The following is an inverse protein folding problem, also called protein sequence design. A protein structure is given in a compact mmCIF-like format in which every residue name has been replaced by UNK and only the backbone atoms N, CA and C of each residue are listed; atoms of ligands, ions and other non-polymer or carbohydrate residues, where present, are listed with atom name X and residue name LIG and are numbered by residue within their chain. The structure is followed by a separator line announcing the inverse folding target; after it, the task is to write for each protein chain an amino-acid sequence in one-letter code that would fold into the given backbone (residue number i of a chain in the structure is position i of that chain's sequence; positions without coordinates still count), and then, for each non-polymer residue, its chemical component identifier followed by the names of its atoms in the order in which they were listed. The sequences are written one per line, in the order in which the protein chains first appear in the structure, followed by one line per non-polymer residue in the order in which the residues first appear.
data_IF_224798699447
#
_entry.id   IF_224798699447
#
_cell.length_a   1.000
_cell.length_b   1.000
_cell.length_c   1.000
_cell.angle_alpha   90.00
_cell.angle_beta   90.00
_cell.angle_gamma   90.00
#
_symmetry.space_group_name_H-M   'P 1'
#
loop_
_entity.id
_entity.type
_entity.pdbx_description
1 polymer ?
#
# COMPACT_ATOMS: atom_id res chain seq x y z
N UNK A 1 -47.03 -58.89 -50.31
CA UNK A 1 -47.24 -57.70 -50.24
C UNK A 1 -45.96 -57.42 -50.21
N UNK A 2 -45.00 -57.00 -50.90
CA UNK A 2 -44.53 -56.34 -52.05
C UNK A 2 -44.92 -54.06 -51.42
N UNK A 3 -43.77 -53.56 -51.29
CA UNK A 3 -43.33 -52.05 -50.99
C UNK A 3 -41.97 -52.16 -50.20
N UNK A 4 -40.80 -51.63 -50.88
CA UNK A 4 -40.01 -51.07 -50.40
C UNK A 4 -40.43 -49.62 -50.04
N UNK A 5 -39.67 -48.53 -49.28
CA UNK A 5 -39.70 -47.44 -49.59
C UNK A 5 -38.39 -46.68 -48.16
N UNK A 6 -37.23 -46.56 -48.88
CA UNK A 6 -36.26 -45.72 -48.68
C UNK A 6 -36.67 -44.08 -48.60
N UNK A 7 -36.17 -43.52 -47.49
CA UNK A 7 -35.91 -41.67 -47.66
C UNK A 7 -36.53 -40.90 -46.68
N UNK A 8 -35.87 -40.00 -46.04
CA UNK A 8 -34.72 -39.02 -46.51
C UNK A 8 -34.35 -38.18 -45.53
N UNK A 9 -32.66 -38.33 -45.24
CA UNK A 9 -32.22 -37.59 -44.88
C UNK A 9 -32.46 -36.11 -46.14
N UNK A 10 -32.36 -35.15 -44.57
CA UNK A 10 -32.48 -34.01 -45.29
C UNK A 10 -31.45 -32.93 -44.42
N UNK A 11 -30.20 -33.04 -45.19
CA UNK A 11 -29.25 -32.18 -45.29
C UNK A 11 -30.07 -30.96 -45.26
N UNK A 12 -30.14 -29.61 -44.23
CA UNK A 12 -30.86 -28.73 -43.83
C UNK A 12 -29.40 -27.64 -44.32
N UNK A 13 -29.02 -27.44 -45.43
CA UNK A 13 -27.48 -26.78 -46.09
C UNK A 13 -28.17 -25.09 -46.15
N UNK A 14 -28.58 -24.67 -44.74
CA UNK A 14 -28.33 -23.40 -45.14
C UNK A 14 -27.45 -22.75 -45.66
N UNK A 15 -27.81 -21.82 -47.17
CA UNK A 15 -26.63 -21.27 -47.74
C UNK A 15 -26.89 -19.85 -46.89
N UNK A 16 -25.82 -19.28 -46.27
CA UNK A 16 -25.47 -18.56 -45.77
C UNK A 16 -24.38 -17.50 -46.92
N UNK A 17 -25.57 -16.09 -47.21
CA UNK A 17 -25.39 -15.61 -48.73
C UNK A 17 -24.02 -14.70 -47.49
N UNK A 18 -23.01 -14.97 -47.78
CA UNK A 18 -21.72 -13.68 -46.89
C UNK A 18 -21.68 -12.16 -48.10
N UNK A 19 -22.58 -11.61 -48.19
CA UNK A 19 -22.36 -10.16 -49.07
C UNK A 19 -21.21 -9.54 -47.88
N UNK A 20 -19.98 -9.47 -48.11
CA UNK A 20 -18.86 -8.40 -47.29
C UNK A 20 -19.41 -7.27 -48.37
N UNK A 21 -19.77 -6.12 -46.88
CA UNK A 21 -19.95 -4.97 -47.19
C UNK A 21 -19.20 -4.06 -46.49
N UNK A 22 -17.72 -3.99 -47.27
CA UNK A 22 -17.13 -3.11 -46.62
C UNK A 22 -17.28 -1.79 -46.24
N UNK A 23 -18.62 -1.30 -46.54
CA UNK A 23 -19.11 0.54 -46.29
C UNK A 23 -20.31 0.31 -45.47
N UNK A 24 -19.98 1.10 -44.57
CA UNK A 24 -20.97 1.28 -43.24
C UNK A 24 -22.24 1.97 -43.88
N UNK A 25 -22.14 2.69 -44.62
CA UNK A 25 -23.33 3.47 -45.47
C UNK A 25 -24.39 2.82 -46.46
N UNK A 26 -24.09 1.99 -47.41
CA UNK A 26 -24.30 0.65 -47.65
C UNK A 26 -24.99 -0.38 -46.77
N UNK A 27 -24.38 -1.09 -45.72
CA UNK A 27 -25.09 -1.90 -44.74
C UNK A 27 -26.13 -1.62 -44.36
N UNK A 28 -26.28 -0.03 -43.76
CA UNK A 28 -27.04 0.67 -42.95
C UNK A 28 -28.68 0.60 -43.80
N UNK A 29 -28.11 0.87 -45.65
CA UNK A 29 -29.36 1.18 -46.34
C UNK A 29 -29.64 -0.03 -46.47
N UNK A 30 -28.64 -0.82 -46.81
CA UNK A 30 -29.15 -2.40 -46.94
C UNK A 30 -30.19 -3.09 -45.57
N UNK A 31 -29.53 -2.67 -44.51
CA UNK A 31 -30.31 -3.18 -43.20
C UNK A 31 -30.94 -2.22 -42.51
N UNK A 32 -31.44 -1.13 -42.80
CA UNK A 32 -32.55 0.11 -42.00
C UNK A 32 -34.00 -0.94 -41.44
N UNK A 33 -34.66 -1.23 -41.74
CA UNK A 33 -35.25 -2.63 -41.61
C UNK A 33 -35.04 -3.80 -40.56
N UNK A 34 -33.99 -3.91 -40.65
CA UNK A 34 -33.40 -5.44 -40.43
C UNK A 34 -33.35 -5.52 -38.50
N UNK A 35 -34.14 -6.56 -37.73
CA UNK A 35 -33.38 -6.23 -36.57
C UNK A 35 -32.31 -6.48 -36.57
N UNK A 36 -31.91 -5.30 -35.39
CA UNK A 36 -30.27 -5.63 -34.95
C UNK A 36 -29.88 -7.05 -34.35
N UNK A 37 -29.27 -7.60 -34.88
CA UNK A 37 -28.34 -8.59 -34.49
C UNK A 37 -28.92 -8.89 -32.55
N UNK A 38 -29.19 -9.65 -32.30
CA UNK A 38 -29.22 -9.79 -31.10
C UNK A 38 -27.95 -9.53 -30.22
N UNK A 39 -26.88 -8.96 -29.42
CA UNK A 39 -25.85 -9.05 -28.50
C UNK A 39 -26.13 -10.47 -28.22
N UNK A 40 -25.29 -11.19 -28.94
CA UNK A 40 -24.95 -12.84 -27.71
C UNK A 40 -24.59 -11.89 -26.21
N UNK A 41 -25.15 -12.16 -24.77
CA UNK A 41 -25.50 -12.14 -23.81
C UNK A 41 -24.15 -13.21 -23.44
N UNK A 42 -23.32 -12.53 -23.12
CA UNK A 42 -22.09 -13.55 -22.41
C UNK A 42 -22.47 -13.35 -21.06
N UNK A 43 -22.96 -14.15 -20.48
CA UNK A 43 -23.22 -14.53 -19.18
C UNK A 43 -22.11 -14.81 -18.90
N UNK A 44 -21.64 -14.26 -17.78
CA UNK A 44 -20.15 -14.59 -17.02
C UNK A 44 -20.06 -15.72 -16.60
N UNK A 45 -19.05 -16.82 -16.82
CA UNK A 45 -19.56 -17.88 -16.01
C UNK A 45 -19.91 -18.32 -15.44
N UNK A 46 -20.75 -19.31 -14.68
CA UNK A 46 -21.05 -19.67 -13.35
C UNK A 46 -20.19 -20.65 -12.76
N UNK A 47 -19.63 -20.31 -11.81
CA UNK A 47 -18.52 -21.13 -11.22
C UNK A 47 -19.51 -22.33 -10.15
N UNK A 48 -19.04 -23.34 -10.22
CA UNK A 48 -19.60 -24.85 -9.45
C UNK A 48 -19.32 -24.37 -8.33
N UNK A 49 -19.85 -25.26 -7.29
CA UNK A 49 -19.51 -25.56 -5.99
C UNK A 49 -18.01 -25.90 -5.48
N UNK A 50 -17.26 -27.14 -6.30
CA UNK A 50 -16.43 -27.31 -5.99
C UNK A 50 -15.13 -26.51 -6.99
N UNK A 51 -15.65 -25.83 -8.27
CA UNK A 51 -14.69 -24.85 -8.21
C UNK A 51 -14.42 -23.61 -7.64
N UNK A 52 -15.66 -22.97 -6.65
CA UNK A 52 -15.29 -22.02 -5.84
C UNK A 52 -14.71 -22.51 -4.74
N UNK A 53 -15.14 -23.29 -4.18
CA UNK A 53 -13.89 -24.03 -2.93
C UNK A 53 -12.63 -24.23 -3.18
N UNK A 54 -12.21 -24.86 -4.72
CA UNK A 54 -10.99 -24.92 -4.94
C UNK A 54 -10.61 -23.39 -5.16
N UNK A 55 -11.20 -22.23 -5.60
CA UNK A 55 -10.26 -21.19 -5.64
C UNK A 55 -10.68 -20.72 -4.56
N UNK A 56 -11.03 -20.48 -3.20
CA UNK A 56 -10.96 -19.92 -2.03
C UNK A 56 -9.46 -20.45 -1.51
N UNK A 57 -9.55 -22.29 -1.74
CA UNK A 57 -8.56 -22.65 -0.78
C UNK A 57 -7.15 -22.16 -2.07
N UNK A 58 -7.21 -22.30 -2.70
CA UNK A 58 -6.04 -21.73 -3.72
C UNK A 58 -5.63 -20.35 -3.65
N UNK A 59 -6.62 -19.20 -3.43
CA UNK A 59 -6.57 -17.83 -3.03
C UNK A 59 -6.33 -17.36 -1.63
N UNK A 60 -6.63 -18.43 -0.83
CA UNK A 60 -6.29 -18.24 0.58
C UNK A 60 -4.60 -18.06 1.27
N UNK A 61 -4.52 -16.84 1.11
CA UNK A 61 -2.18 -17.23 1.93
C UNK A 61 -2.02 -17.82 3.01
N UNK A 62 -1.67 -18.88 2.74
CA UNK A 62 -0.86 -19.90 4.11
C UNK A 62 0.33 -19.44 4.25
N UNK A 63 0.50 -17.94 4.82
CA UNK A 63 2.07 -18.11 4.88
C UNK A 63 2.09 -17.60 6.58
N UNK A 64 2.89 -18.55 7.34
CA UNK A 64 2.79 -18.25 8.60
C UNK A 64 4.34 -18.24 8.88
N UNK A 65 4.76 -16.73 8.46
CA UNK A 65 6.16 -16.68 8.46
C UNK A 65 6.30 -16.41 9.99
N UNK A 66 6.89 -16.39 10.88
CA UNK A 66 6.63 -15.53 12.25
C UNK A 66 8.04 -14.22 11.47
N UNK A 67 7.27 -13.11 11.40
CA UNK A 67 8.49 -11.97 10.95
C UNK A 67 8.45 -11.37 12.59
N UNK A 68 9.52 -11.00 12.76
CA UNK A 68 10.33 -10.02 14.17
C UNK A 68 9.34 -9.34 14.61
N UNK A 69 8.92 -9.16 15.57
CA UNK A 69 8.23 -8.27 16.56
C UNK A 69 8.58 -7.02 16.07
N UNK A 70 7.66 -6.20 15.62
CA UNK A 70 7.73 -4.21 15.27
C UNK A 70 7.53 -4.03 16.84
N UNK A 71 8.59 -3.37 17.50
CA UNK A 71 8.43 -2.60 19.14
C UNK A 71 8.31 -0.74 18.28
N UNK A 72 7.65 -0.49 18.97
CA UNK A 72 7.37 1.38 18.81
C UNK A 72 7.92 1.95 20.15
N UNK A 73 9.13 2.73 20.07
CA UNK A 73 8.98 3.22 21.76
C UNK A 73 9.05 4.65 21.29
N UNK A 74 8.35 5.49 22.53
CA UNK A 74 8.48 6.82 22.43
C UNK A 74 9.10 7.73 23.91
N UNK A 75 10.60 8.29 23.10
CA UNK A 75 11.22 8.45 23.97
C UNK A 75 11.09 9.92 24.29
N UNK A 76 10.81 11.03 25.40
CA UNK A 76 10.75 12.11 25.74
C UNK A 76 12.18 12.23 25.96
N UNK A 77 13.19 13.48 25.17
CA UNK A 77 14.16 13.96 25.22
C UNK A 77 14.44 15.43 25.52
N UNK A 78 15.24 15.86 25.90
CA UNK A 78 15.53 17.12 26.09
C UNK A 78 16.30 17.71 24.73
N UNK A 79 16.03 18.71 23.95
CA UNK A 79 15.83 19.46 22.95
C UNK A 79 17.29 20.18 22.77
N UNK A 80 18.65 18.91 23.14
CA UNK A 80 19.67 20.01 22.88
C UNK A 80 20.89 19.58 22.01
N UNK A 81 21.70 20.30 21.00
CA UNK A 81 22.44 19.93 20.46
C UNK A 81 23.17 18.61 20.69
N UNK A 82 22.80 17.48 19.55
CA UNK A 82 24.32 16.24 19.69
C UNK A 82 23.25 15.55 20.46
N UNK A 83 22.57 15.49 20.57
CA UNK A 83 21.28 14.44 21.41
C UNK A 83 21.12 13.52 20.40
N UNK A 84 20.45 13.70 19.47
CA UNK A 84 20.07 12.78 18.48
C UNK A 84 20.93 11.92 17.55
N UNK A 85 22.48 12.32 17.93
CA UNK A 85 23.75 11.78 17.27
C UNK A 85 23.87 10.64 18.22
N UNK A 86 24.03 10.86 19.49
CA UNK A 86 24.33 10.15 20.73
C UNK A 86 23.23 9.43 20.73
N UNK A 87 21.95 9.73 20.45
CA UNK A 87 20.88 8.45 20.91
C UNK A 87 21.24 7.65 19.38
N UNK A 88 21.20 7.90 18.18
CA UNK A 88 21.81 7.09 16.96
C UNK A 88 22.68 6.46 17.35
N UNK A 89 23.80 6.90 17.75
CA UNK A 89 25.11 6.24 17.96
C UNK A 89 25.11 4.94 18.95
N UNK A 90 24.55 5.17 20.11
CA UNK A 90 24.14 4.04 21.16
C UNK A 90 23.13 3.22 20.26
N UNK A 91 21.97 3.20 19.78
CA UNK A 91 21.52 2.35 18.79
C UNK A 91 22.25 1.64 17.96
N UNK A 92 22.90 2.06 16.83
CA UNK A 92 24.20 1.77 15.79
C UNK A 92 25.04 0.99 16.24
N UNK A 93 26.13 1.61 17.68
CA UNK A 93 26.77 0.74 18.07
C UNK A 93 26.70 -0.57 18.39
N UNK A 94 25.64 -1.17 19.27
CA UNK A 94 24.88 -2.32 19.03
C UNK A 94 24.09 -3.28 18.23
N UNK A 95 24.07 -2.34 17.21
CA UNK A 95 23.80 -3.41 15.90
C UNK A 95 22.60 -3.75 15.85
N UNK A 96 21.21 -2.84 16.98
CA UNK A 96 20.32 -3.14 16.74
C UNK A 96 19.51 -2.75 15.11
N UNK A 97 18.59 -3.55 14.62
CA UNK A 97 17.83 -3.61 13.26
C UNK A 97 16.63 -2.38 13.76
N UNK A 98 17.32 -0.98 13.26
CA UNK A 98 16.38 0.01 13.61
C UNK A 98 15.42 0.11 12.00
N UNK A 99 14.64 0.10 12.24
CA UNK A 99 13.09 0.16 11.26
C UNK A 99 13.25 2.50 10.92
N UNK A 100 12.67 2.53 11.42
CA UNK A 100 12.42 4.51 11.54
C UNK A 100 13.02 5.02 13.28
N UNK A 101 13.11 5.93 12.95
CA UNK A 101 13.63 6.90 13.92
C UNK A 101 13.09 8.62 13.67
N UNK A 102 12.46 9.15 14.08
CA UNK A 102 11.73 10.14 13.52
C UNK A 102 11.94 11.00 14.94
N UNK A 103 11.89 11.92 14.55
CA UNK A 103 12.32 13.44 16.03
C UNK A 103 11.10 14.51 15.55
N UNK A 104 10.00 14.17 16.70
CA UNK A 104 9.68 15.15 16.65
C UNK A 104 9.45 16.41 17.47
N UNK A 105 9.55 17.88 17.21
CA UNK A 105 9.34 18.82 18.32
C UNK A 105 7.74 18.84 18.69
N UNK A 106 8.05 19.34 20.37
CA UNK A 106 6.69 19.34 21.09
C UNK A 106 6.20 20.62 21.39
N UNK A 107 5.02 21.18 21.85
CA UNK A 107 4.91 22.21 22.28
C UNK A 107 5.76 22.94 23.14
N UNK A 108 6.03 22.44 24.14
CA UNK A 108 7.14 22.50 25.38
C UNK A 108 8.28 23.16 24.63
N UNK A 109 8.81 24.19 25.26
CA UNK A 109 10.63 24.73 25.26
C UNK A 109 11.02 23.55 25.40
N UNK A 110 12.51 23.64 24.40
CA UNK A 110 13.25 22.64 25.37
C UNK A 110 13.10 20.84 25.09
N UNK A 111 12.00 20.21 24.69
CA UNK A 111 11.31 18.82 24.70
C UNK A 111 10.73 18.74 23.35
N UNK A 112 11.69 16.99 23.36
CA UNK A 112 11.37 16.79 21.53
C UNK A 112 10.99 15.36 21.81
N UNK A 113 10.15 14.95 21.10
CA UNK A 113 9.46 13.48 20.95
C UNK A 113 10.27 12.80 19.95
N UNK A 114 11.11 11.96 20.73
CA UNK A 114 11.46 10.68 19.27
C UNK A 114 10.81 9.70 19.13
N UNK A 115 10.48 9.05 17.98
CA UNK A 115 9.39 7.67 17.91
C UNK A 115 10.71 6.58 17.37
N UNK A 116 10.95 5.58 18.12
CA UNK A 116 11.59 4.71 16.95
C UNK A 116 11.48 3.66 16.75
N UNK A 117 11.68 2.81 15.40
CA UNK A 117 10.50 1.56 15.50
C UNK A 117 11.93 0.38 15.49
N UNK A 118 12.01 -0.64 16.03
CA UNK A 118 13.09 -1.62 16.14
C UNK A 118 12.42 -2.85 15.57
N UNK A 119 12.83 -3.57 15.18
CA UNK A 119 12.65 -5.27 14.88
C UNK A 119 13.88 -6.00 15.54
N UNK A 120 12.93 -6.96 17.13
CA UNK A 120 14.30 -7.67 17.08
C UNK A 120 13.04 -8.81 18.48
N UNK A 121 13.40 -9.44 19.11
CA UNK A 121 13.02 -10.07 20.28
C UNK A 121 12.85 -9.27 21.53
N UNK A 122 11.86 -9.32 22.32
CA UNK A 122 11.53 -8.90 23.27
C UNK A 122 12.80 -8.36 24.46
N UNK A 123 13.77 -9.65 24.15
CA UNK A 123 14.89 -9.33 25.48
C UNK A 123 16.01 -8.40 24.72
N UNK A 124 16.24 -8.11 23.37
CA UNK A 124 17.02 -7.47 22.77
C UNK A 124 16.52 -5.96 22.75
N UNK A 125 15.01 -5.88 22.53
CA UNK A 125 14.25 -4.93 22.82
C UNK A 125 14.57 -3.75 23.79
N UNK A 126 14.34 -4.88 25.24
CA UNK A 126 14.10 -4.44 26.72
C UNK A 126 15.48 -3.75 26.77
N UNK A 127 16.51 -4.46 26.49
CA UNK A 127 18.11 -4.03 26.52
C UNK A 127 18.31 -2.60 25.42
N UNK A 128 17.56 -1.97 24.28
CA UNK A 128 17.27 -1.10 23.79
C UNK A 128 16.72 -0.12 24.74
N UNK A 129 15.64 -0.10 24.94
CA UNK A 129 14.84 0.41 26.13
C UNK A 129 15.93 0.84 27.34
N UNK A 130 16.28 0.10 27.93
CA UNK A 130 17.11 0.36 29.60
C UNK A 130 18.33 1.58 28.55
N UNK A 131 19.15 0.63 27.15
CA UNK A 131 19.73 1.41 27.08
C UNK A 131 19.76 3.33 26.51
N UNK A 132 18.61 3.57 25.91
CA UNK A 132 18.22 4.79 25.95
C UNK A 132 17.58 5.69 26.81
N UNK A 133 16.99 5.28 28.14
CA UNK A 133 16.63 5.37 29.46
C UNK A 133 18.30 5.89 29.98
N UNK A 134 19.22 5.16 30.04
CA UNK A 134 20.37 5.49 30.80
C UNK A 134 21.22 7.17 30.70
N UNK A 135 20.68 7.46 29.30
CA UNK A 135 21.05 8.60 28.90
C UNK A 135 20.56 9.94 29.34
N UNK A 136 21.64 10.94 30.00
CA UNK A 136 21.17 11.95 31.06
C UNK A 136 20.37 12.88 29.99
N UNK A 137 20.13 13.09 28.84
CA UNK A 137 19.30 14.19 28.51
C UNK A 137 18.06 13.33 28.04
N UNK A 138 17.36 12.35 28.22
CA UNK A 138 16.13 11.62 28.36
C UNK A 138 15.53 11.44 29.13
N UNK A 139 14.15 12.10 29.49
CA UNK A 139 13.54 12.02 30.40
C UNK A 139 12.74 10.70 30.96
N UNK A 140 12.64 9.62 29.57
CA UNK A 140 11.56 8.81 29.76
C UNK A 140 11.49 8.04 28.51
N UNK A 141 11.47 6.89 28.69
CA UNK A 141 11.15 5.92 27.23
C UNK A 141 9.69 5.10 27.83
N UNK A 142 9.04 5.32 26.39
CA UNK A 142 7.73 4.40 26.87
C UNK A 142 7.50 3.37 25.98
N UNK A 143 7.11 2.31 25.92
CA UNK A 143 6.79 1.03 25.42
C UNK A 143 5.49 1.27 24.70
N UNK A 144 5.09 1.11 23.43
CA UNK A 144 3.60 1.26 22.89
C UNK A 144 3.52 -0.02 22.37
N UNK A 145 4.42 -0.99 22.39
CA UNK A 145 3.98 -2.43 21.81
C UNK A 145 2.44 -3.26 22.23
N UNK A 146 2.56 -2.82 22.87
CA UNK A 146 0.92 -3.97 23.69
C UNK A 146 0.02 -2.57 24.03
N UNK A 147 -0.17 -1.25 23.45
CA UNK A 147 -1.03 -0.62 23.52
C UNK A 147 -2.02 0.10 22.42
N UNK A 148 -3.44 0.42 22.27
CA UNK A 148 -3.71 0.96 21.22
C UNK A 148 -3.06 2.26 20.87
N UNK A 149 -2.34 2.48 19.50
CA UNK A 149 -1.65 3.34 19.46
C UNK A 149 -2.40 3.82 17.40
N UNK A 150 -1.55 5.28 17.59
CA UNK A 150 -2.33 5.78 15.99
C UNK A 150 -0.80 5.75 15.79
N UNK A 151 -0.57 5.09 14.55
CA UNK A 151 0.64 5.18 13.83
C UNK A 151 0.33 6.11 12.24
N UNK A 152 1.28 7.07 12.06
CA UNK A 152 1.39 7.78 10.65
C UNK A 152 3.04 7.88 10.59
N UNK A 153 3.07 7.70 9.17
CA UNK A 153 4.07 8.22 8.28
C UNK A 153 3.44 9.09 6.96
N UNK A 154 4.42 10.02 6.69
CA UNK A 154 4.28 10.31 5.56
C UNK A 154 4.95 10.26 4.15
N UNK A 155 4.33 9.92 3.03
CA UNK A 155 5.05 10.01 1.99
C UNK A 155 4.72 10.48 1.04
N UNK A 156 5.70 11.47 0.34
CA UNK A 156 5.65 12.11 -0.89
C UNK A 156 6.04 11.07 -2.28
N UNK A 157 5.68 11.08 -3.42
CA UNK A 157 5.96 10.40 -3.99
C UNK A 157 5.78 11.08 -5.36
N UNK A 158 6.53 10.85 -6.27
CA UNK A 158 6.53 11.31 -7.85
C UNK A 158 6.73 10.58 -8.52
N UNK A 159 5.81 10.59 -9.66
CA UNK A 159 5.46 9.45 -10.38
C UNK A 159 5.31 9.68 -11.63
N UNK A 160 5.79 8.48 -12.74
CA UNK A 160 6.02 9.12 -14.29
C UNK A 160 4.05 8.89 -14.99
N UNK A 161 4.10 9.50 -16.02
CA UNK A 161 3.39 10.12 -16.61
C UNK A 161 3.35 9.27 -18.31
N UNK A 162 4.59 8.55 -18.08
CA UNK A 162 4.95 8.16 -19.35
C UNK A 162 4.60 6.53 -20.12
N UNK A 163 4.24 5.78 -18.93
CA UNK A 163 4.37 4.58 -18.42
C UNK A 163 5.55 3.95 -18.53
N UNK A 164 5.13 2.59 -18.35
CA UNK A 164 6.28 1.41 -18.23
C UNK A 164 7.35 1.12 -18.80
N UNK A 165 6.95 1.42 -20.05
CA UNK A 165 8.44 1.25 -21.00
C UNK A 165 8.91 2.27 -21.15
N UNK A 166 8.44 3.46 -21.07
CA UNK A 166 9.63 4.86 -20.92
C UNK A 166 10.34 5.14 -19.66
N UNK A 167 9.93 4.22 -18.34
CA UNK A 167 10.08 4.44 -17.35
C UNK A 167 11.80 3.24 -17.28
N UNK A 168 11.62 2.11 -18.13
CA UNK A 168 12.38 0.95 -17.99
C UNK A 168 13.96 1.95 -18.59
N UNK A 169 13.61 2.73 -19.86
CA UNK A 169 14.38 3.12 -20.26
C UNK A 169 15.36 4.52 -19.39
N UNK A 170 14.16 5.08 -18.74
CA UNK A 170 15.25 6.28 -18.13
C UNK A 170 15.97 5.57 -17.03
N UNK A 171 15.41 4.62 -16.52
CA UNK A 171 16.54 3.94 -15.59
C UNK A 171 17.43 3.41 -15.98
N UNK A 172 17.50 2.88 -17.09
CA UNK A 172 18.59 2.16 -17.76
C UNK A 172 19.71 3.26 -18.16
N UNK A 173 19.03 4.54 -18.59
CA UNK A 173 20.03 5.64 -18.70
C UNK A 173 20.69 6.37 -17.85
N UNK A 174 19.97 6.07 -16.42
CA UNK A 174 20.56 6.60 -15.48
C UNK A 174 21.84 5.85 -14.56
N UNK A 175 22.06 5.22 -14.98
CA UNK A 175 23.72 3.92 -14.83
C UNK A 175 24.22 4.07 -15.98
N UNK A 176 24.67 4.82 -16.22
CA UNK A 176 26.12 4.86 -16.91
C UNK A 176 27.45 4.69 -15.94
N UNK A 177 27.69 3.76 -15.44
CA UNK A 177 29.12 3.36 -15.09
C UNK A 177 29.13 1.77 -14.06
N UNK A 178 28.17 0.81 -14.34
CA UNK A 178 28.65 -0.41 -13.20
C UNK A 178 29.65 -1.66 -14.27
N UNK A 179 28.68 -1.75 -15.58
CA UNK A 179 28.92 -2.75 -16.23
C UNK A 179 29.91 -2.06 -17.50
N UNK A 180 31.29 -1.83 -17.43
CA UNK A 180 31.80 -1.16 -18.70
C UNK A 180 32.23 -2.64 -19.47
N UNK A 181 31.19 -3.22 -20.28
CA UNK A 181 31.16 -3.59 -21.77
C UNK A 181 30.42 -2.57 -22.44
N UNK A 182 30.53 -2.38 -23.83
CA UNK A 182 29.80 -1.85 -24.88
C UNK A 182 29.30 -2.64 -25.01
N UNK A 183 27.67 -2.95 -24.86
CA UNK A 183 27.05 -3.87 -25.88
C UNK A 183 26.56 -3.07 -26.88
N UNK A 184 27.36 -3.16 -28.04
CA UNK A 184 26.64 -3.20 -29.22
C UNK A 184 25.58 -3.94 -29.47
N UNK A 185 24.10 -3.36 -29.65
CA UNK A 185 23.25 -3.83 -30.41
C UNK A 185 22.52 -5.56 -29.76
N UNK A 186 21.46 -5.02 -28.90
CA UNK A 186 19.94 -6.18 -29.23
C UNK A 186 18.81 -5.45 -28.67
N UNK A 187 18.54 -4.29 -29.60
CA UNK A 187 17.51 -5.17 -30.90
C UNK A 187 16.43 -5.91 -30.12
N UNK A 188 15.09 -4.91 -29.39
CA UNK A 188 13.89 -5.22 -30.00
C UNK A 188 12.65 -4.06 -29.54
N UNK A 189 12.68 -2.84 -30.50
CA UNK A 189 11.12 -2.35 -30.86
C UNK A 189 10.30 -2.24 -30.06
N UNK A 190 10.71 -0.67 -29.43
CA UNK A 190 9.68 0.19 -29.79
C UNK A 190 10.47 2.00 -30.49
N UNK A 191 10.68 2.50 -31.17
CA UNK A 191 10.58 3.55 -31.96
C UNK A 191 9.47 4.08 -31.32
N UNK A 192 10.02 5.04 -30.28
CA UNK A 192 8.53 6.12 -29.36
C UNK A 192 8.34 7.14 -30.67
N UNK A 193 7.69 7.00 -31.64
CA UNK A 193 7.20 7.75 -32.62
C UNK A 193 5.64 7.48 -32.25
N UNK A 194 5.53 7.45 -30.85
CA UNK A 194 4.10 7.63 -30.30
C UNK A 194 3.69 8.77 -31.07
N UNK A 195 2.30 8.76 -31.82
CA UNK A 195 1.73 10.50 -32.26
C UNK A 195 2.11 11.48 -30.82
N UNK A 196 2.31 12.62 -30.80
CA UNK A 196 2.20 13.75 -29.80
C UNK A 196 0.84 13.29 -29.32
N UNK A 197 -0.54 13.36 -30.02
CA UNK A 197 -1.53 13.27 -29.55
C UNK A 197 -1.97 12.08 -28.84
N UNK A 198 -1.20 10.76 -29.42
CA UNK A 198 -1.15 9.45 -28.78
C UNK A 198 -0.72 9.71 -27.23
N UNK A 199 0.73 9.67 -27.36
CA UNK A 199 1.20 10.20 -25.86
C UNK A 199 0.80 11.04 -25.05
N UNK A 200 -0.25 12.34 -25.39
CA UNK A 200 -0.79 13.20 -24.90
C UNK A 200 -2.06 12.37 -23.80
N UNK A 201 -2.82 11.64 -24.75
CA UNK A 201 -4.33 10.74 -24.65
C UNK A 201 -3.43 9.78 -23.41
N UNK A 202 -2.48 9.15 -23.56
CA UNK A 202 -1.84 8.19 -22.47
C UNK A 202 -1.88 8.99 -21.19
N UNK A 203 -0.95 10.00 -21.08
CA UNK A 203 -0.80 10.57 -20.05
C UNK A 203 -2.27 11.06 -19.27
N UNK A 204 -3.02 11.66 -19.78
CA UNK A 204 -4.26 11.77 -19.25
C UNK A 204 -5.19 10.53 -18.49
N UNK A 205 -4.61 9.77 -19.54
CA UNK A 205 -5.75 8.06 -19.02
C UNK A 205 -4.42 7.69 -17.66
N UNK A 206 -3.76 7.68 -17.72
CA UNK A 206 -2.39 7.51 -16.61
C UNK A 206 -2.86 8.54 -14.97
N UNK A 207 -2.60 9.94 -15.52
CA UNK A 207 -3.17 11.03 -14.51
C UNK A 207 -4.37 10.91 -13.77
N UNK A 208 -5.60 10.31 -14.82
CA UNK A 208 -6.40 10.00 -13.90
C UNK A 208 -6.98 8.70 -13.46
N UNK A 209 -5.74 7.49 -13.74
CA UNK A 209 -5.69 6.13 -12.58
C UNK A 209 -5.02 6.79 -11.63
N UNK A 210 -4.15 6.94 -11.62
CA UNK A 210 -2.72 7.42 -10.46
C UNK A 210 -3.98 8.31 -9.84
N UNK A 211 -4.61 9.22 -10.05
CA UNK A 211 -5.72 10.40 -9.15
C UNK A 211 -7.06 9.16 -8.75
N UNK A 212 -7.27 8.33 -9.27
CA UNK A 212 -8.18 7.53 -8.60
C UNK A 212 -7.76 6.68 -7.60
N UNK A 213 -6.74 6.03 -7.77
CA UNK A 213 -5.86 4.87 -6.75
C UNK A 213 -5.15 6.16 -5.40
N UNK A 214 -5.03 7.36 -5.77
CA UNK A 214 -4.61 8.40 -4.56
C UNK A 214 -5.86 8.58 -3.64
N UNK A 215 -6.94 8.79 -4.72
CA UNK A 215 -8.14 9.32 -3.73
C UNK A 215 -8.53 8.40 -2.72
N UNK A 216 -8.50 6.90 -3.98
CA UNK A 216 -9.04 5.60 -2.92
C UNK A 216 -8.18 5.70 -1.32
N UNK A 217 -6.99 5.73 -1.33
CA UNK A 217 -5.71 5.95 -0.24
C UNK A 217 -5.86 7.22 0.57
N UNK A 218 -7.07 7.66 0.29
CA UNK A 218 -6.80 9.42 1.33
C UNK A 218 -5.78 9.99 0.80
N UNK A 219 -5.34 10.15 0.07
CA UNK A 219 -3.83 10.84 -0.46
C UNK A 219 -4.44 12.24 -0.78
N UNK A 220 -3.46 12.90 -1.78
CA UNK A 220 -3.84 14.22 -2.26
C UNK A 220 -2.45 14.11 -3.71
N UNK A 221 -3.14 14.78 -4.39
CA UNK A 221 -2.28 15.22 -5.75
C UNK A 221 -1.74 16.66 -4.67
N UNK A 222 -0.02 16.63 -5.01
CA UNK A 222 0.28 18.03 -4.43
C UNK A 222 0.44 19.06 -5.85
N UNK A 223 1.23 18.60 -6.65
CA UNK A 223 1.59 18.60 -7.98
C UNK A 223 1.88 17.93 -9.09
N UNK A 224 1.17 18.43 -10.41
CA UNK A 224 1.08 18.15 -11.74
C UNK A 224 1.82 18.53 -13.23
N UNK A 225 2.72 18.01 -13.64
CA UNK A 225 3.93 18.09 -14.23
C UNK A 225 2.78 17.41 -15.97
N UNK A 226 4.11 17.96 -16.89
CA UNK A 226 3.86 17.60 -18.17
C UNK A 226 4.19 15.99 -18.57
N UNK A 227 5.09 15.67 -17.78
CA UNK A 227 5.57 13.87 -17.55
C UNK A 227 5.63 13.86 -16.27
N UNK A 228 5.50 14.42 -15.55
CA UNK A 228 4.95 13.27 -13.90
C UNK A 228 4.24 13.83 -12.72
N UNK A 229 3.59 13.63 -11.73
CA UNK A 229 3.37 13.93 -10.51
C UNK A 229 3.47 13.51 -9.51
N UNK A 230 3.55 14.05 -8.60
CA UNK A 230 3.35 14.65 -7.41
C UNK A 230 2.36 14.53 -6.48
N UNK A 231 2.56 13.22 -5.46
CA UNK A 231 1.60 12.35 -4.40
C UNK A 231 2.13 12.70 -3.04
N UNK A 232 0.99 13.04 -2.32
CA UNK A 232 1.07 13.17 -0.69
C UNK A 232 0.06 12.27 -0.70
N UNK A 233 0.91 11.10 0.47
CA UNK A 233 -0.17 10.36 1.67
C UNK A 233 0.17 10.32 2.73
N UNK A 234 -0.75 10.37 3.72
CA UNK A 234 -0.59 10.22 5.16
C UNK A 234 -1.13 8.85 5.78
N UNK A 235 -0.36 7.75 5.84
CA UNK A 235 -0.65 6.27 6.91
C UNK A 235 -0.66 5.47 7.21
N UNK A 236 -1.00 4.42 7.86
CA UNK A 236 -0.17 3.86 8.50
C UNK A 236 1.00 2.89 7.53
N UNK A 237 1.82 2.64 8.56
CA UNK A 237 3.26 2.58 7.20
C UNK A 237 2.68 1.58 6.72
N UNK A 238 2.28 0.44 7.23
CA UNK A 238 1.67 -1.00 6.00
C UNK A 238 0.71 -0.33 4.64
N UNK A 239 0.33 0.51 4.87
CA UNK A 239 -0.74 1.38 4.08
C UNK A 239 0.26 2.11 2.95
N UNK A 240 0.86 2.73 3.26
CA UNK A 240 2.04 3.35 2.75
C UNK A 240 2.74 2.71 1.47
N UNK A 241 3.22 1.06 2.18
CA UNK A 241 4.02 0.07 1.73
C UNK A 241 3.08 -0.45 0.76
N UNK A 242 1.45 -0.66 1.12
CA UNK A 242 0.75 -1.41 -0.13
C UNK A 242 0.64 -0.38 -1.12
N UNK A 243 0.40 1.09 -0.81
CA UNK A 243 0.20 2.15 -2.05
C UNK A 243 1.24 2.30 -2.83
N UNK A 244 2.60 1.81 -2.44
CA UNK A 244 3.70 2.22 -3.16
C UNK A 244 3.79 1.07 -3.89
N UNK A 245 3.34 -0.14 -3.44
CA UNK A 245 3.34 -1.42 -4.30
C UNK A 245 2.60 -1.23 -5.77
N UNK A 246 1.10 -0.35 -5.52
CA UNK A 246 0.26 -0.01 -6.32
C UNK A 246 0.60 0.82 -7.32
N UNK A 247 1.60 1.54 -6.69
CA UNK A 247 2.17 2.49 -8.17
C UNK A 247 3.26 1.52 -8.46
N UNK A 248 4.00 1.32 -8.33
CA UNK A 248 5.15 0.33 -9.23
C UNK A 248 5.12 0.36 -10.62
N UNK A 249 3.96 0.17 -11.28
CA UNK A 249 3.78 -0.67 -12.50
C UNK A 249 3.83 0.90 -12.97
N UNK A 250 3.42 1.86 -12.44
CA UNK A 250 3.62 3.15 -13.11
C UNK A 250 4.91 3.84 -13.24
N UNK A 251 5.56 3.44 -12.62
CA UNK A 251 7.47 4.02 -12.52
C UNK A 251 7.26 4.90 -11.45
N UNK A 252 7.48 4.72 -10.13
CA UNK A 252 7.85 5.71 -9.22
C UNK A 252 9.37 6.23 -9.09
N UNK A 253 9.16 7.56 -9.81
CA UNK A 253 10.83 7.84 -10.07
C UNK A 253 11.53 8.73 -8.47
N UNK A 254 11.06 8.88 -7.90
CA UNK A 254 11.36 9.48 -6.31
C UNK A 254 10.15 9.17 -5.20
N UNK A 255 10.98 8.76 -4.18
CA UNK A 255 10.33 8.47 -2.88
C UNK A 255 10.98 8.76 -1.69
N UNK A 256 10.17 10.05 -1.28
CA UNK A 256 10.60 10.11 0.35
C UNK A 256 9.74 10.12 0.97
N UNK A 257 10.31 9.52 2.37
CA UNK A 257 9.34 8.63 3.65
C UNK A 257 10.15 9.55 4.89
N UNK A 258 8.84 10.31 5.46
CA UNK A 258 9.32 10.34 6.82
C UNK A 258 9.76 9.13 8.02
N UNK A 259 9.38 8.25 7.72
CA UNK A 259 9.13 7.30 9.05
C UNK A 259 7.91 7.39 9.63
N UNK A 260 8.12 6.16 10.71
CA UNK A 260 7.05 6.17 11.55
C UNK A 260 6.67 7.18 12.59
N UNK A 261 5.82 7.75 12.69
CA UNK A 261 5.00 8.52 14.14
C UNK A 261 3.93 7.85 14.98
N UNK A 262 4.36 7.56 16.50
CA UNK A 262 2.93 6.73 17.04
C UNK A 262 2.57 8.13 18.07
N UNK A 263 1.37 7.60 18.58
CA UNK A 263 0.61 8.35 19.75
C UNK A 263 -0.05 7.08 20.48
N UNK A 264 -0.15 6.89 21.75
CA UNK A 264 -1.21 6.57 22.12
C UNK A 264 -2.72 6.74 21.89
N UNK A 265 -3.22 6.10 21.81
CA UNK A 265 -4.96 6.69 21.89
C UNK A 265 -5.40 6.01 23.44
N UNK A 266 -6.43 7.06 23.86
CA UNK A 266 -7.24 6.95 24.88
C UNK A 266 -8.43 5.94 24.76
N UNK A 267 -7.74 4.78 25.27
CA UNK A 267 -9.37 3.81 25.01
C UNK A 267 -10.71 4.27 25.38
N UNK A 268 -11.38 4.54 24.32
CA UNK A 268 -12.97 4.71 24.95
C UNK A 268 -13.74 3.41 25.55
N UNK A 269 -13.72 3.83 26.56
CA UNK A 269 -14.34 2.74 27.00
C UNK A 269 -16.09 3.50 27.78
N UNK A 270 -16.93 2.88 26.95
CA UNK A 270 -18.99 3.25 27.61
C UNK A 270 -19.14 2.54 29.32
N UNK A 271 -18.32 2.09 30.08
CA UNK A 271 -17.74 1.44 31.17
C UNK A 271 -17.37 2.77 31.95
N UNK A 272 -18.17 3.60 32.46
CA UNK A 272 -17.86 4.37 33.62
C UNK A 272 -17.26 4.24 34.24
N UNK A 273 -15.74 3.70 34.58
CA UNK A 273 -15.75 3.03 36.03
C UNK A 273 -16.03 3.49 37.39
N UNK A 274 -16.46 2.40 37.96
CA UNK A 274 -17.18 2.67 39.21
C UNK A 274 -15.91 3.29 40.19
N UNK A 275 -15.15 4.21 40.33
CA UNK A 275 -14.41 5.27 40.69
C UNK A 275 -14.86 5.59 42.04
N UNK A 276 -16.02 5.02 42.92
CA UNK A 276 -16.31 5.62 44.24
C UNK A 276 -17.52 3.89 45.03
N UNK A 277 -16.31 3.30 44.98
CA UNK A 277 -16.84 2.27 46.32
C UNK A 277 -14.99 2.18 46.96
N UNK A 278 -14.60 3.49 47.31
CA UNK A 278 -14.16 3.29 48.86
C UNK A 278 -15.36 2.95 49.90
N UNK A 279 -15.27 1.39 49.58
CA UNK A 279 -15.92 0.55 51.18
C UNK A 279 -15.12 0.62 52.21
N UNK A 280 -15.86 1.96 52.71
CA UNK A 280 -15.57 2.43 53.97
C UNK A 280 -15.71 1.31 54.98
N UNK A 281 -14.86 0.50 54.85
CA UNK A 281 -15.57 -0.88 56.06
C UNK A 281 -13.37 -1.72 57.00
N UNK A 282 -12.82 0.01 56.93
CA UNK A 282 -11.60 -0.05 58.18
C UNK A 282 -12.06 0.90 58.59
N UNK A 283 -12.90 0.94 59.46
CA UNK A 283 -13.36 1.93 60.54
C UNK A 283 -13.10 0.59 62.03
N UNK A 284 -11.69 0.69 62.83
CA UNK A 284 -11.13 0.47 63.55
C UNK A 284 -12.24 -0.24 65.09
N UNK A 285 -12.04 -1.34 64.64
CA UNK A 285 -12.72 -1.76 66.29
C UNK A 285 -11.19 -2.23 67.24
N UNK A 286 -10.94 -1.31 68.06
CA UNK A 286 -9.69 -1.25 68.82
C UNK A 286 -10.64 -2.07 70.18
N UNK A 287 -10.90 -3.32 70.73
CA UNK A 287 -11.09 -4.02 71.72
C UNK A 287 -10.21 -3.80 72.91
N UNK A 288 -11.04 -2.69 73.63
CA UNK A 288 -10.44 -2.61 74.92
C UNK A 288 -10.85 -4.01 75.89
N UNK A 289 -9.66 -4.12 76.92
CA UNK A 289 -9.93 -5.73 77.63
C UNK A 289 -11.55 -5.18 79.02
N UNK A 290 -11.64 -5.99 78.99
CA UNK A 290 -13.10 -5.92 80.03
C UNK A 290 -12.01 -6.42 81.48
N UNK A 291 -12.24 -5.05 82.96
CA UNK A 291 -11.78 -5.52 83.90
C UNK A 291 -12.22 -7.06 85.03
#
# INVERSE_FOLDING_TARGET
MLAKRLSRTVNHFVRRKTTYVNNPITYKALHANAPLPRCHIIEPPRATVPEAVSNIIASTPFNRIPRPQRHVFNCLVQNEPGVLSRLSGILAARGFNIDSLVVCATEVENLSRMTIAIRGNDEVVEQARRQIEDIVSVWAVLDYTGTDIVERELLLAKVSLLGPDHFQQHFEREIPGVTGEETEQASSSVDNSMSPTAALQLRANQLSAINQVTHLFNGRVSDISTESLIIELTASPDRVDNFLSLLRPFGVLEASRTGTTAMARSPLSNVVPDKYTEDADNDEVVDLPPG
#
